data_IF_187831032498
#
_entry.id   IF_187831032498
#
_cell.length_a   1.000
_cell.length_b   1.000
_cell.length_c   1.000
_cell.angle_alpha   90.00
_cell.angle_beta   90.00
_cell.angle_gamma   90.00
#
_symmetry.space_group_name_H-M   'P 1'
#
loop_
_entity.id
_entity.type
_entity.pdbx_description
1 polymer ?
#
# COMPACT_ATOMS: atom_id res chain seq x y z
N UNK A 1 -12.31 37.58 -6.53
CA UNK A 1 -10.51 37.16 -6.00
C UNK A 1 -10.52 37.40 -4.51
N UNK A 2 -10.19 36.12 -3.92
CA UNK A 2 -10.03 35.96 -2.31
C UNK A 2 -9.07 36.88 -1.93
N UNK A 3 -8.50 37.27 -0.55
CA UNK A 3 -7.76 37.61 -0.33
C UNK A 3 -6.37 36.41 -0.03
N UNK A 4 -5.46 36.64 -0.40
CA UNK A 4 -3.66 36.09 -0.75
C UNK A 4 -3.97 35.66 1.05
N UNK A 5 -4.12 36.31 2.37
CA UNK A 5 -4.14 35.89 3.34
C UNK A 5 -5.43 34.50 3.48
N UNK A 6 -6.75 34.73 3.41
CA UNK A 6 -7.73 34.05 3.69
C UNK A 6 -7.41 32.76 2.55
N UNK A 7 -6.90 32.70 1.47
CA UNK A 7 -5.88 32.01 0.89
C UNK A 7 -5.36 31.06 1.41
N UNK A 8 -4.27 31.42 2.31
CA UNK A 8 -3.52 30.61 3.02
C UNK A 8 -4.29 29.86 4.15
N UNK A 9 -5.25 30.62 4.87
CA UNK A 9 -5.84 30.63 5.90
C UNK A 9 -6.78 29.04 5.55
N UNK A 10 -7.17 29.66 3.95
CA UNK A 10 -8.62 27.83 4.08
C UNK A 10 -7.43 26.68 3.31
N UNK A 11 -5.87 27.04 3.07
CA UNK A 11 -4.91 25.94 2.75
C UNK A 11 -4.96 25.52 3.97
N UNK A 12 -4.59 26.14 4.91
CA UNK A 12 -3.95 25.32 6.60
C UNK A 12 -5.25 24.88 7.44
N UNK A 13 -6.47 25.25 6.87
CA UNK A 13 -8.00 23.99 7.24
C UNK A 13 -8.35 23.23 6.12
N UNK A 14 -7.42 22.93 5.08
CA UNK A 14 -8.03 22.01 4.27
C UNK A 14 -7.57 20.79 5.19
N UNK A 15 -7.99 19.84 5.79
CA UNK A 15 -7.45 18.10 6.06
C UNK A 15 -6.45 17.75 4.91
N UNK A 16 -5.62 17.16 4.60
CA UNK A 16 -5.49 15.89 4.34
C UNK A 16 -5.76 14.96 3.86
N UNK A 17 -5.98 14.24 2.99
CA UNK A 17 -6.91 13.58 2.42
C UNK A 17 -6.18 12.26 2.53
N UNK A 18 -7.06 11.01 3.03
CA UNK A 18 -6.49 9.75 3.66
C UNK A 18 -7.18 8.57 3.30
N UNK A 19 -6.17 7.23 2.44
CA UNK A 19 -7.21 6.28 2.30
C UNK A 19 -7.79 5.22 3.17
N UNK A 20 -9.03 4.83 3.14
CA UNK A 20 -9.86 4.27 3.78
C UNK A 20 -9.19 2.85 3.61
N UNK A 21 -9.86 1.86 4.91
CA UNK A 21 -9.15 0.85 5.59
C UNK A 21 -9.83 -0.06 4.28
N UNK A 22 -10.90 -0.05 3.75
CA UNK A 22 -11.47 -0.96 2.45
C UNK A 22 -10.61 -0.56 1.28
N UNK A 23 -10.37 0.57 0.90
CA UNK A 23 -9.61 1.12 -0.48
C UNK A 23 -8.14 0.36 -0.09
N UNK A 24 -7.62 0.38 0.95
CA UNK A 24 -6.25 -0.37 1.59
C UNK A 24 -6.35 -1.35 1.41
N UNK A 25 -7.28 -2.58 1.69
CA UNK A 25 -7.37 -3.99 1.99
C UNK A 25 -7.47 -4.47 0.49
N UNK A 26 -8.63 -3.91 -0.50
CA UNK A 26 -9.18 -4.58 -1.82
C UNK A 26 -7.71 -4.16 -2.78
N UNK A 27 -6.53 -2.91 -2.75
CA UNK A 27 -6.08 -2.68 -3.51
C UNK A 27 -4.34 -3.37 -3.13
N UNK A 28 -4.28 -3.74 -1.62
CA UNK A 28 -3.71 -4.77 -1.46
C UNK A 28 -3.73 -6.00 -1.67
N UNK A 29 -5.25 -6.37 -1.66
CA UNK A 29 -5.72 -7.40 -1.92
C UNK A 29 -4.92 -7.93 -3.68
N UNK A 30 -5.56 -6.97 -4.81
CA UNK A 30 -5.84 -7.25 -5.59
C UNK A 30 -4.33 -7.06 -6.23
N UNK A 31 -3.64 -5.86 -5.55
CA UNK A 31 -2.08 -5.15 -6.83
C UNK A 31 -1.08 -5.53 -5.60
N UNK A 32 -0.88 -6.57 -4.49
CA UNK A 32 -0.09 -6.91 -3.89
C UNK A 32 0.80 -5.99 -2.40
N UNK A 33 2.05 -6.41 -1.69
CA UNK A 33 1.89 -5.81 -0.29
C UNK A 33 2.72 -4.46 -1.05
N UNK A 34 3.18 -3.97 -2.13
CA UNK A 34 3.83 -2.51 -2.25
C UNK A 34 2.60 -2.35 -2.71
N UNK A 35 1.58 -2.09 -3.00
CA UNK A 35 0.54 -1.18 -3.23
C UNK A 35 0.16 -0.97 -1.55
N UNK A 36 -0.15 -2.15 -0.72
CA UNK A 36 -0.21 -1.55 1.06
C UNK A 36 0.71 -0.57 1.34
N UNK A 37 1.97 -1.32 0.95
CA UNK A 37 3.43 -0.07 1.56
C UNK A 37 2.93 1.53 1.03
N UNK A 38 2.79 1.55 -0.18
CA UNK A 38 2.10 3.04 -0.64
C UNK A 38 1.31 3.95 -0.16
N UNK A 39 0.15 3.34 -0.13
CA UNK A 39 -1.79 3.56 0.25
C UNK A 39 -1.35 4.07 1.91
N UNK A 40 -0.56 2.64 2.47
CA UNK A 40 -0.16 3.60 4.23
C UNK A 40 0.47 3.98 4.05
N UNK A 41 1.83 4.53 3.63
CA UNK A 41 2.27 5.33 4.01
C UNK A 41 1.33 6.89 3.32
N UNK A 42 0.72 6.99 2.88
CA UNK A 42 0.34 8.19 2.09
C UNK A 42 -0.71 8.63 3.41
N UNK A 43 -1.11 7.61 4.01
CA UNK A 43 -1.67 7.47 5.55
C UNK A 43 -0.97 8.46 6.65
N UNK A 44 -0.01 7.50 6.80
CA UNK A 44 1.41 8.65 7.70
C UNK A 44 2.30 9.80 7.15
N UNK A 45 2.22 9.87 5.79
CA UNK A 45 2.18 11.29 5.65
C UNK A 45 0.85 12.43 6.13
N UNK A 46 0.30 11.94 5.85
CA UNK A 46 -1.50 12.97 5.86
C UNK A 46 -1.85 12.91 7.58
N UNK A 47 -1.08 12.06 8.49
CA UNK A 47 -1.51 12.07 9.90
C UNK A 47 0.43 12.97 10.43
N UNK A 48 0.97 13.69 9.69
CA UNK A 48 2.33 14.12 9.87
C UNK A 48 3.08 13.34 10.47
N UNK A 49 2.95 11.71 10.44
CA UNK A 49 4.15 10.75 11.08
C UNK A 49 5.26 10.17 9.75
N UNK A 50 6.03 11.66 9.23
CA UNK A 50 6.77 10.85 8.09
C UNK A 50 7.75 9.98 8.54
N UNK A 51 8.61 9.60 9.40
CA UNK A 51 9.08 8.23 9.98
C UNK A 51 8.52 7.30 9.81
N UNK A 52 7.17 6.93 10.33
CA UNK A 52 6.50 5.98 9.96
C UNK A 52 6.37 5.38 8.75
N UNK A 53 6.15 6.43 7.77
CA UNK A 53 5.68 6.49 6.09
C UNK A 53 7.35 5.49 5.99
N UNK A 54 8.27 6.12 6.12
CA UNK A 54 9.67 4.95 5.70
C UNK A 54 9.71 3.59 6.17
N UNK A 55 9.19 3.50 7.11
CA UNK A 55 9.91 2.47 8.02
C UNK A 55 8.27 1.58 7.21
N UNK A 56 7.27 2.15 7.02
CA UNK A 56 6.13 1.73 5.97
C UNK A 56 6.30 0.45 4.50
N UNK A 57 6.99 1.66 4.01
CA UNK A 57 7.97 1.58 2.47
C UNK A 57 9.04 0.06 2.54
N UNK A 58 9.76 0.15 3.71
CA UNK A 58 10.73 -1.04 4.74
C UNK A 58 10.24 -2.03 4.29
N UNK A 59 8.85 -2.29 5.30
CA UNK A 59 8.20 -3.05 5.81
C UNK A 59 7.28 -4.03 4.39
N UNK A 60 6.78 -2.78 3.33
CA UNK A 60 6.29 -3.42 2.22
C UNK A 60 7.36 -4.09 1.75
N UNK A 61 8.52 -3.92 1.09
CA UNK A 61 9.49 -4.28 0.28
C UNK A 61 10.11 -6.00 1.22
N UNK A 62 9.77 -6.06 2.31
CA UNK A 62 10.85 -6.90 3.12
C UNK A 62 9.52 -8.13 3.32
N UNK A 63 7.91 -7.73 3.12
CA UNK A 63 7.09 -8.41 2.82
C UNK A 63 6.94 -9.13 1.27
N UNK A 64 7.46 -7.66 0.70
CA UNK A 64 6.91 -8.56 -1.23
C UNK A 64 8.38 -9.81 -0.91
N UNK A 65 9.36 -9.38 -1.05
CA UNK A 65 10.58 -10.19 -0.73
C UNK A 65 10.34 -11.83 -0.11
N UNK A 66 9.71 -11.67 0.97
CA UNK A 66 8.99 -13.12 1.74
C UNK A 66 8.00 -13.60 1.48
N UNK A 67 7.03 -12.71 0.58
CA UNK A 67 6.18 -13.59 -0.28
C UNK A 67 6.60 -13.90 -1.44
N UNK A 68 7.51 -13.66 -2.22
CA UNK A 68 8.06 -14.38 -3.33
C UNK A 68 8.76 -15.46 -2.84
N UNK A 69 9.82 -15.11 -1.76
CA UNK A 69 10.46 -16.48 -1.38
C UNK A 69 9.30 -17.60 -0.93
N UNK A 70 8.42 -17.81 -0.52
CA UNK A 70 7.12 -18.31 0.10
C UNK A 70 6.71 -19.22 -1.45
N UNK A 71 6.51 -18.20 -2.28
CA UNK A 71 5.62 -18.78 -3.49
C UNK A 71 6.65 -19.74 -4.49
N UNK A 72 8.22 -19.25 -4.06
CA UNK A 72 9.16 -19.97 -4.82
C UNK A 72 9.16 -21.21 -3.87
N UNK A 73 9.33 -21.31 -2.43
CA UNK A 73 9.08 -22.67 -1.82
C UNK A 73 8.09 -23.63 -1.71
N UNK A 74 6.88 -23.04 -1.70
CA UNK A 74 5.23 -23.84 -2.59
C UNK A 74 5.16 -24.15 -3.47
N UNK A 75 6.00 -23.80 -4.78
CA UNK A 75 5.58 -24.01 -6.19
C UNK A 75 5.76 -25.79 -6.15
N UNK A 76 6.76 -26.55 -5.10
CA UNK A 76 6.67 -27.76 -5.16
C UNK A 76 5.33 -28.74 -5.05
N UNK A 77 4.79 -28.03 -4.39
CA UNK A 77 3.49 -28.25 -4.01
C UNK A 77 2.52 -28.77 -4.77
N UNK A 78 2.05 -29.86 -5.17
CA UNK A 78 1.02 -29.76 -6.45
C UNK A 78 -0.34 -28.93 -6.08
N UNK A 79 -0.89 -28.78 -5.05
CA UNK A 79 -2.32 -28.42 -4.87
C UNK A 79 -1.91 -27.41 -3.51
N UNK A 80 -1.36 -26.47 -3.45
CA UNK A 80 -1.16 -25.38 -2.51
C UNK A 80 -1.77 -24.68 -2.70
N UNK A 81 -3.03 -23.70 -2.56
CA UNK A 81 -3.57 -22.76 -3.07
C UNK A 81 -3.22 -21.49 -2.87
N UNK A 82 -2.68 -20.69 -4.07
CA UNK A 82 -2.18 -19.61 -4.44
C UNK A 82 -3.01 -18.60 -3.84
N UNK A 83 -3.77 -18.32 -3.49
CA UNK A 83 -5.15 -17.15 -3.30
C UNK A 83 -4.42 -16.63 -1.75
N UNK A 84 -4.25 -17.85 -0.98
CA UNK A 84 -3.77 -17.82 0.62
C UNK A 84 -2.88 -16.80 0.48
N UNK A 85 -1.48 -16.60 0.05
CA UNK A 85 -0.91 -15.23 -0.32
C UNK A 85 -1.56 -13.90 0.01
N UNK A 86 -2.40 -13.27 -1.46
CA UNK A 86 -3.24 -12.50 -1.46
C UNK A 86 -4.56 -12.39 0.17
N UNK A 87 -4.38 -13.18 0.46
CA UNK A 87 -5.36 -13.64 1.46
C UNK A 87 -5.06 -12.77 2.90
N UNK A 88 -3.63 -13.74 3.36
CA UNK A 88 -3.30 -13.66 4.32
C UNK A 88 -2.22 -12.01 4.25
N UNK A 89 -1.55 -11.39 3.26
CA UNK A 89 -0.86 -9.82 3.17
C UNK A 89 -2.02 -9.52 3.20
N UNK A 90 -3.45 -8.95 2.74
CA UNK A 90 -4.56 -8.56 2.68
C UNK A 90 -5.11 -8.16 4.13
N UNK A 91 -5.12 -9.09 4.73
CA UNK A 91 -5.68 -9.22 5.94
C UNK A 91 -4.51 -8.71 7.25
N UNK A 92 -3.66 -9.47 6.87
CA UNK A 92 -2.34 -8.81 7.80
C UNK A 92 -2.50 -7.06 7.30
N UNK A 93 -1.88 -6.87 6.72
CA UNK A 93 -2.42 -5.28 6.23
C UNK A 93 -3.42 -4.63 6.78
N UNK A 94 -4.84 -5.25 6.81
CA UNK A 94 -6.13 -4.39 7.82
C UNK A 94 -5.80 -4.55 9.13
N UNK A 95 -5.85 -6.05 9.71
CA UNK A 95 -5.12 -5.73 10.94
C UNK A 95 -4.03 -4.43 11.14
N UNK A 96 -2.73 -4.73 11.02
CA UNK A 96 -1.87 -3.70 10.73
C UNK A 96 -2.52 -1.95 10.87
N UNK A 97 -3.29 -1.56 9.97
CA UNK A 97 -3.82 -0.55 9.72
C UNK A 97 -4.60 -0.26 10.82
N UNK A 98 -5.74 -0.96 11.25
CA UNK A 98 -6.62 -0.65 12.16
C UNK A 98 -5.80 -0.71 13.65
N UNK A 99 -5.01 -1.37 13.49
CA UNK A 99 -3.94 -1.38 15.37
C UNK A 99 -3.57 -0.03 15.31
N UNK A 100 -2.60 0.39 14.22
CA UNK A 100 -1.82 1.43 14.27
C UNK A 100 -2.06 2.86 13.43
N UNK A 101 -3.48 2.90 12.83
CA UNK A 101 -3.50 4.15 12.25
C UNK A 101 -4.95 3.99 12.78
N UNK A 102 -5.95 3.08 13.50
CA UNK A 102 -7.52 3.12 13.47
C UNK A 102 -8.23 4.42 14.08
N UNK A 103 -7.22 5.00 15.43
CA UNK A 103 -7.84 5.69 16.06
C UNK A 103 -7.27 7.40 15.47
N UNK A 104 -6.38 7.68 14.55
CA UNK A 104 -6.28 8.57 13.51
C UNK A 104 -7.75 8.94 12.56
N UNK A 105 -7.34 7.56 12.22
CA UNK A 105 -8.39 7.35 11.30
C UNK A 105 -9.78 8.02 11.20
N UNK A 106 -10.23 7.38 12.85
CA UNK A 106 -11.57 7.57 13.29
C UNK A 106 -11.81 9.35 13.73
N UNK A 107 -10.73 9.83 14.19
CA UNK A 107 -10.31 11.05 14.81
C UNK A 107 -10.37 12.32 13.56
N UNK A 108 -10.17 11.64 12.12
CA UNK A 108 -10.12 11.98 10.85
C UNK A 108 -11.12 12.24 10.28
N UNK A 109 -12.36 11.38 10.60
CA UNK A 109 -13.96 11.15 10.57
C UNK A 109 -14.45 11.73 10.65
N UNK A 110 -14.57 11.80 12.00
CA UNK A 110 -15.35 12.23 13.20
C UNK A 110 -15.25 14.14 12.80
N UNK A 111 -14.04 14.45 12.38
CA UNK A 111 -13.50 15.79 12.45
C UNK A 111 -13.64 16.50 10.51
N UNK A 112 -14.95 15.98 10.04
CA UNK A 112 -15.12 16.18 8.50
C UNK A 112 -14.21 16.04 7.33
N UNK A 113 -12.94 14.99 7.75
CA UNK A 113 -11.83 14.78 7.14
C UNK A 113 -12.24 13.86 5.77
N UNK A 114 -11.18 14.33 4.34
CA UNK A 114 -11.77 13.70 3.34
C UNK A 114 -11.00 12.47 3.19
N UNK A 115 -11.99 11.68 2.36
CA UNK A 115 -11.26 11.16 1.30
C UNK A 115 -10.37 10.82 0.03
N UNK A 116 -9.85 9.74 -0.17
CA UNK A 116 -9.69 8.88 -1.69
C UNK A 116 -10.40 8.07 -2.43
N UNK A 117 -10.85 8.38 -3.44
CA UNK A 117 -11.79 7.48 -3.83
C UNK A 117 -11.15 5.98 -4.18
N UNK A 118 -11.60 5.33 -4.23
CA UNK A 118 -11.22 3.70 -4.11
C UNK A 118 -10.65 3.36 -5.74
N UNK A 119 -11.19 4.43 -6.63
CA UNK A 119 -10.34 4.11 -8.15
C UNK A 119 -9.51 4.86 -7.96
N UNK A 120 -8.73 5.94 -7.04
CA UNK A 120 -7.16 6.65 -6.87
C UNK A 120 -6.42 5.29 -5.97
N UNK A 121 -6.80 4.73 -5.30
CA UNK A 121 -6.28 3.68 -4.99
C UNK A 121 -5.91 2.56 -5.24
N UNK A 122 -7.08 2.23 -6.35
CA UNK A 122 -6.80 1.37 -7.75
C UNK A 122 -5.64 1.73 -8.72
N UNK A 123 -5.97 2.68 -9.09
CA UNK A 123 -4.42 3.40 -10.09
C UNK A 123 -3.32 3.59 -9.37
N UNK A 124 -3.26 3.76 -8.31
CA UNK A 124 -2.03 3.92 -7.37
C UNK A 124 -1.35 2.26 -6.76
N UNK A 125 -2.47 1.03 -6.94
CA UNK A 125 -1.94 0.26 -6.89
C UNK A 125 -1.42 -0.98 -7.95
N UNK A 126 -2.43 -0.14 -9.42
CA UNK A 126 -1.84 -1.17 -10.69
C UNK A 126 -0.13 -0.26 -10.85
N UNK A 127 -0.09 1.24 -10.39
CA UNK A 127 1.56 1.23 -10.73
C UNK A 127 2.64 0.70 -9.82
N UNK A 128 1.55 0.23 -8.29
CA UNK A 128 2.92 -0.57 -7.89
C UNK A 128 2.94 -2.01 -8.53
N UNK A 129 1.56 -2.66 -8.89
CA UNK A 129 2.02 -3.64 -9.64
C UNK A 129 3.04 -3.92 -10.54
N UNK A 130 2.85 -2.97 -11.62
CA UNK A 130 3.87 -2.31 -12.67
C UNK A 130 5.38 -2.43 -12.40
N UNK A 131 5.72 -1.55 -11.48
CA UNK A 131 7.03 -1.69 -10.57
C UNK A 131 7.23 -3.26 -10.09
N UNK A 132 6.54 -3.79 -9.72
CA UNK A 132 6.34 -5.19 -9.03
C UNK A 132 7.34 -5.92 -10.01
N UNK A 133 6.46 -6.18 -11.01
CA UNK A 133 6.32 -7.17 -12.41
C UNK A 133 7.80 -6.70 -12.75
N UNK A 134 8.14 -5.18 -13.25
CA UNK A 134 9.21 -4.73 -14.16
C UNK A 134 10.45 -4.84 -13.46
N UNK A 135 10.55 -5.14 -11.67
CA UNK A 135 11.50 -5.47 -10.76
C UNK A 135 11.88 -7.00 -11.33
N UNK A 136 10.89 -7.98 -10.91
CA UNK A 136 10.75 -9.25 -11.46
C UNK A 136 11.32 -9.45 -12.44
N UNK A 137 11.06 -8.82 -13.79
CA UNK A 137 11.49 -8.95 -14.83
C UNK A 137 13.08 -8.68 -15.08
N UNK A 138 12.90 -7.78 -14.80
CA UNK A 138 14.49 -7.17 -14.67
C UNK A 138 15.93 -8.44 -13.98
N UNK A 139 15.10 -8.69 -12.63
CA UNK A 139 15.96 -9.88 -11.83
C UNK A 139 16.17 -11.56 -12.97
N UNK A 140 14.75 -11.47 -13.43
CA UNK A 140 14.84 -12.41 -14.11
C UNK A 140 16.02 -12.48 -15.83
N UNK A 141 15.72 -11.56 -16.24
CA UNK A 141 17.14 -10.99 -16.99
C UNK A 141 18.33 -10.80 -16.71
N UNK A 142 18.93 -10.90 -15.46
CA UNK A 142 20.02 -10.74 -15.14
C UNK A 142 20.92 -12.24 -14.35
N UNK A 143 19.72 -12.88 -14.17
CA UNK A 143 20.18 -14.90 -13.63
C UNK A 143 20.46 -15.16 -15.49
N UNK A 144 21.82 -15.55 -15.02
CA UNK A 144 21.95 -15.98 -17.13
C UNK A 144 21.48 -17.66 -16.66
N UNK A 145 20.88 -18.21 -17.75
CA UNK A 145 19.89 -19.49 -17.94
C UNK A 145 19.08 -19.41 -17.59
N UNK A 146 18.04 -18.50 -17.06
CA UNK A 146 16.78 -18.58 -16.85
C UNK A 146 15.80 -18.28 -17.50
N UNK A 147 16.70 -18.17 -18.83
CA UNK A 147 15.22 -17.93 -20.38
C UNK A 147 15.55 -18.85 -21.39
N UNK A 148 16.59 -19.56 -21.18
CA UNK A 148 17.10 -20.78 -21.35
C UNK A 148 16.18 -22.60 -21.66
N UNK A 149 15.00 -22.54 -20.49
CA UNK A 149 14.20 -23.55 -20.73
C UNK A 149 13.01 -23.42 -21.47
#
# INVERSE_FOLDING_TARGET
>A
MIPYSQAVEQLEEEKPKIYTLNSIRVATFIFGPLAAGYLVSQNYKAFNEKDKSTTTWIIAVVALIAIIGLAVITSSIERFPRFIFPLAYAWGTFLLVQKFQGEQMKEHFATGGKTFTIWRALLAGLICLIVTVAALFLILLVIPGALEE
#
